data_IF_702531778120
#
_entry.id   IF_702531778120
#
_cell.length_a   1.000
_cell.length_b   1.000
_cell.length_c   1.000
_cell.angle_alpha   90.00
_cell.angle_beta   90.00
_cell.angle_gamma   90.00
#
_symmetry.space_group_name_H-M   'P 1'
#
loop_
_entity.id
_entity.type
_entity.pdbx_description
1 polymer ?
#
# COMPACT_ATOMS: atom_id res chain seq x y z
N UNK A 1 -12.33 -0.11 1.90
CA UNK A 1 -12.44 -0.94 2.79
C UNK A 1 -10.73 -1.74 3.19
N UNK A 2 -10.94 -2.00 4.50
CA UNK A 2 -9.48 -3.03 4.60
C UNK A 2 -9.73 -4.21 4.43
N UNK A 3 -8.84 -4.81 4.00
CA UNK A 3 -8.63 -6.63 3.58
C UNK A 3 -7.29 -6.82 4.29
N UNK A 4 -7.23 -8.34 4.00
CA UNK A 4 -5.75 -8.67 4.22
C UNK A 4 -5.66 -9.75 2.81
N UNK A 5 -4.55 -9.95 2.43
CA UNK A 5 -4.01 -10.63 1.35
C UNK A 5 -3.55 -11.72 1.59
N UNK A 6 -3.42 -12.87 0.46
CA UNK A 6 -2.75 -14.43 0.89
C UNK A 6 -1.73 -13.98 0.05
N UNK A 7 -0.77 -13.03 0.60
CA UNK A 7 0.58 -12.50 -0.35
C UNK A 7 1.54 -12.40 0.87
N UNK A 8 2.88 -12.37 0.86
CA UNK A 8 3.90 -11.88 1.61
C UNK A 8 3.90 -10.03 1.57
N UNK A 9 3.53 -9.26 2.56
CA UNK A 9 3.98 -8.07 3.34
C UNK A 9 4.91 -7.64 4.20
N UNK A 10 5.60 -6.72 3.77
CA UNK A 10 6.98 -6.68 4.45
C UNK A 10 6.46 -6.27 5.99
N UNK A 11 4.71 -5.59 6.13
CA UNK A 11 4.36 -5.18 7.22
C UNK A 11 4.75 -6.31 8.20
N UNK A 12 4.45 -7.71 7.56
CA UNK A 12 4.45 -9.05 8.74
C UNK A 12 6.20 -8.57 9.04
N UNK A 13 6.93 -8.98 7.98
CA UNK A 13 8.21 -8.73 8.94
C UNK A 13 8.70 -7.36 9.84
N UNK A 14 7.93 -6.22 9.38
CA UNK A 14 8.77 -4.92 10.14
C UNK A 14 7.88 -4.96 11.01
N UNK A 15 6.76 -5.51 11.15
CA UNK A 15 5.48 -5.47 12.64
C UNK A 15 6.34 -6.33 13.57
N UNK A 16 7.15 -7.83 13.41
CA UNK A 16 7.69 -8.52 14.20
C UNK A 16 9.01 -8.18 14.63
N UNK A 17 9.96 -6.71 14.14
CA UNK A 17 10.80 -6.27 14.53
C UNK A 17 10.67 -5.39 15.22
N UNK A 18 9.51 -4.53 14.78
CA UNK A 18 8.82 -3.12 15.72
C UNK A 18 7.84 -3.59 16.77
N UNK A 19 7.59 -3.76 17.57
CA UNK A 19 6.42 -4.09 18.43
C UNK A 19 5.69 -2.56 19.20
N UNK A 20 4.48 -2.83 18.72
CA UNK A 20 3.86 -1.97 19.00
C UNK A 20 3.73 -0.58 18.19
N UNK A 21 4.01 -0.76 16.34
CA UNK A 21 4.61 0.01 15.49
C UNK A 21 2.96 0.12 14.68
N UNK A 22 2.22 0.90 14.58
CA UNK A 22 1.36 0.50 13.83
C UNK A 22 1.14 1.05 12.42
N UNK A 23 0.72 0.04 11.31
CA UNK A 23 1.00 0.00 10.09
C UNK A 23 0.05 -0.17 9.42
N UNK A 24 -0.30 0.77 7.91
CA UNK A 24 -1.27 0.54 7.12
C UNK A 24 -0.26 -0.08 5.83
N UNK A 25 -1.13 -0.90 4.54
CA UNK A 25 -0.68 -0.85 3.37
C UNK A 25 -1.03 -0.54 2.98
N UNK A 26 -1.16 0.46 1.69
CA UNK A 26 -2.22 1.00 1.11
C UNK A 26 -1.56 1.22 -0.70
N UNK A 27 -2.16 1.17 -2.19
CA UNK A 27 -1.37 1.60 -3.25
C UNK A 27 -2.33 1.97 -4.06
N UNK A 28 -1.43 2.30 -5.34
CA UNK A 28 -2.17 2.17 -6.53
C UNK A 28 -2.85 0.96 -7.06
N UNK A 29 -3.78 0.54 -8.32
CA UNK A 29 -4.10 -0.21 -9.10
C UNK A 29 -3.22 -0.67 -9.71
N UNK A 30 -2.54 -2.16 -9.35
CA UNK A 30 -1.51 -2.79 -10.41
C UNK A 30 -2.50 -4.39 -10.76
N UNK A 31 -1.50 -4.71 -11.74
CA UNK A 31 -2.19 -5.87 -12.83
C UNK A 31 -1.19 -6.58 -13.76
N UNK A 32 -1.15 -7.87 -12.95
CA UNK A 32 0.41 -8.92 -13.90
C UNK A 32 1.52 -8.47 -12.86
N UNK A 33 1.32 -8.20 -12.08
CA UNK A 33 2.88 -7.66 -11.13
C UNK A 33 3.62 -9.07 -11.49
N UNK A 34 4.82 -8.70 -11.39
CA UNK A 34 6.36 -9.62 -11.42
C UNK A 34 5.83 -10.52 -12.97
N UNK A 35 5.33 -10.07 -13.80
CA UNK A 35 5.44 -10.37 -15.18
C UNK A 35 5.92 -9.74 -16.37
N UNK A 36 5.94 -9.79 -17.44
CA UNK A 36 5.85 -8.62 -18.59
C UNK A 36 5.12 -8.34 -19.17
N UNK A 37 3.84 -8.33 -18.67
CA UNK A 37 2.44 -7.82 -18.86
C UNK A 37 1.95 -6.93 -17.25
N UNK A 38 2.72 -6.89 -16.80
CA UNK A 38 2.68 -6.00 -15.41
C UNK A 38 2.44 -4.72 -16.08
N UNK A 39 1.35 -3.82 -15.39
CA UNK A 39 1.03 -2.86 -15.64
C UNK A 39 0.07 -2.06 -14.54
N UNK A 40 -0.03 -1.08 -14.58
CA UNK A 40 -0.74 0.46 -13.57
C UNK A 40 -1.49 0.98 -14.36
N UNK A 41 -2.32 1.11 -13.30
CA UNK A 41 -3.90 1.67 -13.76
C UNK A 41 -3.66 3.29 -13.66
N UNK A 42 -3.02 4.40 -14.92
CA UNK A 42 -2.90 5.41 -14.42
C UNK A 42 -3.52 6.49 -13.61
N UNK A 43 -5.10 6.20 -13.90
CA UNK A 43 -5.68 7.06 -12.72
C UNK A 43 -5.89 6.98 -11.52
N UNK A 44 -5.45 5.82 -10.71
CA UNK A 44 -5.27 5.38 -9.59
C UNK A 44 -4.24 6.13 -9.15
N UNK A 45 -3.22 6.68 -9.46
CA UNK A 45 -2.50 7.22 -8.96
C UNK A 45 -2.40 8.37 -8.79
N UNK A 46 -3.10 8.98 -9.24
CA UNK A 46 -3.50 10.06 -9.07
C UNK A 46 -4.55 10.66 -7.28
N UNK A 47 -5.18 9.20 -7.43
CA UNK A 47 -6.05 8.79 -6.02
C UNK A 47 -5.15 8.59 -5.00
N UNK A 48 -4.37 7.42 -5.10
CA UNK A 48 -3.21 7.11 -4.59
C UNK A 48 -2.13 8.58 -3.34
N UNK A 49 -1.97 9.22 -4.89
CA UNK A 49 -1.05 10.51 -4.49
C UNK A 49 -2.08 11.72 -3.25
N UNK A 50 -3.18 11.95 -3.73
CA UNK A 50 -3.88 12.75 -3.43
C UNK A 50 -4.46 12.20 -1.71
N UNK A 51 -4.84 11.08 -1.66
CA UNK A 51 -4.78 10.38 -0.53
C UNK A 51 -3.70 10.05 0.48
N UNK A 52 -2.75 9.35 0.27
CA UNK A 52 -1.24 9.54 1.10
C UNK A 52 -0.83 11.09 1.01
N UNK A 53 -1.23 12.12 0.74
CA UNK A 53 -0.73 13.61 1.03
C UNK A 53 -1.63 13.82 1.82
N UNK A 54 -2.92 13.30 1.95
CA UNK A 54 -4.17 13.84 2.87
C UNK A 54 -3.79 13.27 4.62
N UNK A 55 -3.04 11.93 4.11
CA UNK A 55 -2.95 11.32 5.64
C UNK A 55 -1.75 11.95 6.29
N UNK A 56 -0.93 12.41 5.71
CA UNK A 56 0.47 13.42 6.07
C UNK A 56 -0.39 14.52 6.44
N UNK A 57 -0.92 15.23 5.93
CA UNK A 57 -1.48 16.38 6.32
C UNK A 57 -2.09 16.54 7.56
N UNK A 58 -2.89 15.31 8.18
CA UNK A 58 -3.70 14.89 9.08
C UNK A 58 -2.80 14.04 10.27
N UNK A 59 -1.54 13.93 10.22
CA UNK A 59 -0.79 13.32 10.78
C UNK A 59 -0.43 14.30 12.11
N UNK A 60 -0.17 13.81 12.89
CA UNK A 60 0.15 14.92 14.23
C UNK A 60 1.45 14.84 14.76
#
# INVERSE_FOLDING_TARGET
>A
EVKAVHAGLECGIIGERYPGMDMISFGPTLEAVHSPDEKIYIASVEKFWKFLMEILRRMK
#
